data_IF_191576075658
#
_entry.id   IF_191576075658
#
_cell.length_a   1.000
_cell.length_b   1.000
_cell.length_c   1.000
_cell.angle_alpha   90.00
_cell.angle_beta   90.00
_cell.angle_gamma   90.00
#
_symmetry.space_group_name_H-M   'P 1'
#
loop_
_entity.id
_entity.type
_entity.pdbx_description
1 polymer ?
2 polymer ?
3 polymer ?
4 non-polymer ?
5 water ?
#
loop_
_entity_poly.entity_id
_entity_poly.type
_entity_poly.pdbx_seq_one_letter_code
_entity_poly.pdbx_strand_id
1 'polydeoxyribonucleotide' '(DA)(DG)(DG)(DG)(DT)(DC)(DT)(DC)(DC)(DA)(DT)(DT)(DT)(DT)(DG)(DA)(DA)(DG)(DC)(DG)' ?
2 'polydeoxyribonucleotide' '(DC)(DG)(DC)(DT)(DT)(DC)(DA)(DA)(DA)(DA)(DT)(DG)(DG)(DA)(DG)(DA)(DC)(DC)(DC)(DT)' ?
#
# COMPACT_ATOMS: atom_id res chain seq x y z
N UNK C 5 12.08 12.74 -23.13
CA UNK C 5 11.21 12.36 -21.98
C UNK C 5 9.92 13.20 -22.04
N UNK C 6 8.79 12.52 -21.82
CA UNK C 6 7.47 13.13 -21.84
C UNK C 6 7.11 13.54 -20.41
N UNK C 7 6.73 14.79 -20.21
CA UNK C 7 6.34 15.24 -18.89
C UNK C 7 4.83 15.00 -18.84
N UNK C 8 4.29 14.59 -17.69
CA UNK C 8 2.86 14.36 -17.60
C UNK C 8 2.11 15.64 -17.80
N UNK C 9 1.18 15.63 -18.76
CA UNK C 9 0.38 16.80 -19.07
C UNK C 9 -0.18 17.38 -17.80
N UNK C 10 -1.13 16.67 -17.24
CA UNK C 10 -1.79 17.10 -16.04
C UNK C 10 -1.21 18.29 -15.33
N UNK C 11 -1.96 19.39 -15.37
CA UNK C 11 -1.59 20.67 -14.77
C UNK C 11 -0.46 20.64 -13.73
N UNK C 12 -0.78 20.33 -12.48
CA UNK C 12 0.25 20.36 -11.46
C UNK C 12 1.24 19.21 -11.37
N UNK C 13 1.04 18.15 -12.16
CA UNK C 13 1.87 16.96 -12.08
C UNK C 13 3.32 17.09 -12.51
N UNK C 14 4.20 16.96 -11.54
CA UNK C 14 5.63 17.06 -11.81
C UNK C 14 6.17 15.91 -12.67
N UNK C 15 5.62 14.70 -12.54
CA UNK C 15 6.13 13.52 -13.25
C UNK C 15 6.59 13.55 -14.72
N UNK C 16 7.60 12.71 -15.01
CA UNK C 16 8.25 12.54 -16.33
C UNK C 16 8.27 11.05 -16.77
N UNK C 17 8.18 10.79 -18.09
CA UNK C 17 8.16 9.42 -18.58
C UNK C 17 9.03 9.14 -19.83
N UNK C 18 9.47 7.88 -19.93
CA UNK C 18 10.31 7.38 -21.03
C UNK C 18 9.54 7.43 -22.33
N UNK C 19 8.49 6.61 -22.38
CA UNK C 19 7.62 6.49 -23.54
C UNK C 19 6.34 7.23 -23.22
N UNK C 20 5.74 7.88 -24.20
CA UNK C 20 4.51 8.57 -23.90
C UNK C 20 3.39 7.52 -23.63
N UNK C 21 3.73 6.25 -23.81
CA UNK C 21 2.80 5.15 -23.57
C UNK C 21 2.67 5.02 -22.04
N UNK C 22 3.83 5.13 -21.38
CA UNK C 22 3.90 5.07 -19.92
C UNK C 22 3.27 6.34 -19.39
N UNK C 23 3.41 7.43 -20.15
CA UNK C 23 2.87 8.72 -19.78
C UNK C 23 1.35 8.69 -19.83
N UNK C 24 0.82 8.16 -20.92
CA UNK C 24 -0.63 8.02 -21.14
C UNK C 24 -1.26 7.10 -20.08
N UNK C 25 -0.64 5.95 -19.79
CA UNK C 25 -1.20 5.05 -18.79
C UNK C 25 -1.27 5.83 -17.53
N UNK C 26 -0.14 6.43 -17.15
CA UNK C 26 -0.03 7.27 -15.95
C UNK C 26 -1.07 8.39 -15.88
N UNK C 27 -1.23 9.06 -17.01
CA UNK C 27 -2.16 10.15 -17.11
C UNK C 27 -3.51 9.66 -16.60
N UNK C 28 -3.81 8.39 -16.86
CA UNK C 28 -5.09 7.79 -16.46
C UNK C 28 -5.46 8.00 -14.99
N UNK C 29 -4.45 8.01 -14.14
CA UNK C 29 -4.67 8.20 -12.72
C UNK C 29 -5.25 9.56 -12.27
N UNK C 30 -5.19 10.60 -13.10
CA UNK C 30 -5.75 11.92 -12.74
C UNK C 30 -7.15 12.02 -13.29
N UNK C 31 -7.51 11.04 -14.10
CA UNK C 31 -8.81 11.01 -14.76
C UNK C 31 -10.09 11.03 -13.92
N UNK C 32 -11.24 11.06 -14.59
CA UNK C 32 -12.47 11.06 -13.80
C UNK C 32 -12.52 9.76 -13.00
N UNK C 33 -13.03 9.84 -11.78
CA UNK C 33 -13.15 8.68 -10.94
C UNK C 33 -14.55 8.06 -11.04
N UNK C 34 -14.82 7.53 -12.25
CA UNK C 34 -16.08 6.90 -12.68
C UNK C 34 -16.61 5.80 -11.83
N UNK C 35 -15.70 4.99 -11.30
CA UNK C 35 -16.02 3.84 -10.44
C UNK C 35 -16.35 4.22 -9.02
N UNK C 36 -17.66 4.33 -8.74
CA UNK C 36 -18.20 4.77 -7.47
C UNK C 36 -18.90 3.67 -6.72
N UNK C 37 -18.36 3.33 -5.58
CA UNK C 37 -18.91 2.32 -4.73
C UNK C 37 -20.32 2.73 -4.42
N UNK C 38 -21.29 1.86 -4.77
CA UNK C 38 -22.70 2.08 -4.45
C UNK C 38 -22.99 1.99 -2.93
N UNK C 39 -22.08 1.42 -2.15
CA UNK C 39 -22.35 1.33 -0.73
C UNK C 39 -22.08 2.62 -0.01
N UNK C 40 -21.00 3.31 -0.34
CA UNK C 40 -20.69 4.53 0.39
C UNK C 40 -20.29 5.82 -0.39
N UNK C 41 -20.09 5.75 -1.70
CA UNK C 41 -19.73 6.95 -2.43
C UNK C 41 -18.29 7.06 -2.89
N UNK C 42 -17.33 6.44 -2.21
CA UNK C 42 -15.96 6.56 -2.65
C UNK C 42 -15.87 6.16 -4.10
N UNK C 43 -14.98 6.80 -4.87
CA UNK C 43 -14.89 6.54 -6.30
C UNK C 43 -13.49 6.27 -6.56
N UNK C 44 -13.27 5.40 -7.54
CA UNK C 44 -11.96 4.96 -7.97
C UNK C 44 -11.79 5.13 -9.49
N UNK C 45 -10.57 5.30 -9.95
CA UNK C 45 -10.41 5.47 -11.39
C UNK C 45 -10.66 4.10 -12.09
N UNK C 46 -9.99 3.05 -11.59
CA UNK C 46 -10.14 1.67 -12.06
C UNK C 46 -11.26 0.91 -11.35
N UNK C 47 -11.66 -0.24 -11.91
CA UNK C 47 -12.73 -1.06 -11.33
C UNK C 47 -12.12 -2.08 -10.37
N UNK C 48 -10.87 -2.42 -10.65
CA UNK C 48 -10.13 -3.32 -9.78
C UNK C 48 -10.15 -2.79 -8.34
N UNK C 49 -9.85 -1.51 -8.18
CA UNK C 49 -9.79 -0.83 -6.89
C UNK C 49 -11.13 -0.72 -6.17
N UNK C 50 -12.18 -0.50 -6.94
CA UNK C 50 -13.53 -0.38 -6.40
C UNK C 50 -13.90 -1.79 -5.89
N UNK C 51 -13.58 -2.81 -6.69
CA UNK C 51 -13.83 -4.19 -6.28
C UNK C 51 -13.16 -4.44 -4.92
N UNK C 52 -11.89 -4.08 -4.84
CA UNK C 52 -11.08 -4.27 -3.65
C UNK C 52 -11.55 -3.46 -2.47
N UNK C 53 -12.06 -2.28 -2.79
CA UNK C 53 -12.55 -1.40 -1.75
C UNK C 53 -13.71 -2.08 -1.07
N UNK C 54 -14.43 -2.92 -1.80
CA UNK C 54 -15.59 -3.62 -1.24
C UNK C 54 -15.33 -4.39 0.05
N UNK C 55 -14.08 -4.82 0.24
CA UNK C 55 -13.65 -5.59 1.41
C UNK C 55 -13.74 -4.79 2.66
N UNK C 56 -14.01 -3.52 2.49
CA UNK C 56 -14.14 -2.61 3.62
C UNK C 56 -15.54 -2.82 4.20
N UNK C 57 -16.41 -3.27 3.30
CA UNK C 57 -17.80 -3.52 3.54
C UNK C 57 -18.20 -4.91 3.95
N UNK C 58 -17.77 -5.91 3.24
CA UNK C 58 -18.09 -7.26 3.58
C UNK C 58 -17.32 -7.66 4.85
N UNK C 59 -16.00 -7.66 4.81
CA UNK C 59 -15.29 -8.07 6.00
C UNK C 59 -14.51 -9.31 5.62
N UNK C 60 -14.73 -9.75 4.41
CA UNK C 60 -14.05 -10.92 3.93
C UNK C 60 -12.51 -10.80 4.08
N UNK C 61 -11.96 -11.81 4.73
CA UNK C 61 -10.56 -12.01 4.95
C UNK C 61 -10.12 -13.33 4.32
N UNK C 62 -9.89 -13.34 2.97
CA UNK C 62 -9.47 -14.47 2.13
C UNK C 62 -8.11 -15.11 2.46
N UNK C 63 -7.15 -14.31 2.85
CA UNK C 63 -5.84 -14.86 3.08
C UNK C 63 -5.61 -15.20 4.50
N UNK C 64 -5.12 -16.40 4.73
CA UNK C 64 -4.90 -16.85 6.07
C UNK C 64 -3.50 -17.31 6.49
N UNK C 65 -3.24 -17.13 7.75
CA UNK C 65 -1.97 -17.49 8.30
C UNK C 65 -1.83 -18.99 8.59
N UNK C 66 -0.98 -19.64 7.79
CA UNK C 66 -0.70 -21.06 7.93
C UNK C 66 0.44 -21.31 8.94
N UNK C 67 0.53 -20.42 9.92
CA UNK C 67 1.53 -20.56 10.96
C UNK C 67 0.83 -21.31 12.07
N UNK C 68 1.58 -22.20 12.71
CA UNK C 68 1.05 -23.00 13.79
C UNK C 68 0.60 -22.07 14.91
N UNK C 69 -0.69 -22.17 15.24
CA UNK C 69 -1.27 -21.38 16.32
C UNK C 69 -1.93 -20.10 15.88
N UNK C 70 -1.52 -19.62 14.71
CA UNK C 70 -2.03 -18.38 14.20
C UNK C 70 -3.31 -18.55 13.42
N UNK C 71 -3.21 -18.76 12.11
CA UNK C 71 -4.40 -18.88 11.28
C UNK C 71 -5.24 -17.60 11.20
N UNK C 72 -4.61 -16.43 11.45
CA UNK C 72 -5.26 -15.11 11.42
C UNK C 72 -5.57 -14.87 9.98
N UNK C 73 -6.64 -14.15 9.71
CA UNK C 73 -6.97 -13.89 8.31
C UNK C 73 -6.83 -12.39 7.95
N UNK C 74 -6.51 -12.14 6.69
CA UNK C 74 -6.35 -10.78 6.21
C UNK C 74 -7.14 -10.73 4.93
N UNK C 75 -7.52 -9.54 4.50
CA UNK C 75 -8.28 -9.34 3.28
C UNK C 75 -7.35 -9.16 2.13
N UNK C 76 -6.10 -8.80 2.40
CA UNK C 76 -5.15 -8.58 1.29
C UNK C 76 -3.84 -9.31 1.38
N UNK C 77 -3.58 -9.97 0.26
CA UNK C 77 -2.41 -10.78 0.03
C UNK C 77 -1.19 -10.13 0.65
N UNK C 78 -0.84 -8.93 0.16
CA UNK C 78 0.29 -8.16 0.69
C UNK C 78 0.21 -7.95 2.19
N UNK C 79 -0.96 -7.63 2.72
CA UNK C 79 -1.09 -7.36 4.15
C UNK C 79 -0.78 -8.61 4.97
N UNK C 80 -1.09 -9.78 4.39
CA UNK C 80 -0.81 -11.04 5.07
C UNK C 80 0.73 -11.15 5.17
N UNK C 81 1.44 -11.02 4.04
CA UNK C 81 2.91 -11.12 4.06
C UNK C 81 3.56 -10.24 5.10
N UNK C 82 2.99 -9.08 5.34
CA UNK C 82 3.59 -8.15 6.28
C UNK C 82 3.48 -8.58 7.74
N UNK C 83 2.53 -9.49 8.01
CA UNK C 83 2.30 -9.98 9.37
C UNK C 83 2.98 -11.28 9.65
N UNK C 84 3.02 -12.18 8.65
CA UNK C 84 3.68 -13.50 8.80
C UNK C 84 5.12 -13.30 9.21
N UNK C 85 5.63 -12.13 8.88
CA UNK C 85 6.96 -11.73 9.21
C UNK C 85 7.12 -11.63 10.72
N UNK C 86 6.02 -11.43 11.44
CA UNK C 86 6.10 -11.38 12.90
C UNK C 86 6.40 -12.79 13.38
N UNK C 87 6.42 -13.73 12.44
CA UNK C 87 6.72 -15.13 12.74
C UNK C 87 8.17 -15.40 12.34
N UNK C 88 8.48 -14.96 11.12
CA UNK C 88 9.78 -15.07 10.52
C UNK C 88 10.76 -14.20 11.30
N UNK C 89 10.24 -13.15 11.91
CA UNK C 89 11.10 -12.25 12.65
C UNK C 89 11.74 -11.20 11.76
N UNK C 90 11.50 -11.26 10.45
CA UNK C 90 12.08 -10.30 9.51
C UNK C 90 11.71 -8.84 9.79
N UNK C 91 12.53 -8.15 10.57
CA UNK C 91 12.35 -6.72 10.87
C UNK C 91 13.29 -5.97 9.87
N UNK C 92 12.86 -5.80 8.60
CA UNK C 92 13.61 -5.13 7.54
C UNK C 92 13.85 -3.60 7.52
N UNK C 93 13.41 -2.89 8.55
CA UNK C 93 13.59 -1.45 8.57
C UNK C 93 14.56 -1.04 9.62
N UNK C 94 15.85 -1.19 9.37
CA UNK C 94 16.83 -0.86 10.38
C UNK C 94 16.90 0.64 10.67
N UNK C 95 16.90 1.00 11.95
CA UNK C 95 16.99 2.39 12.34
C UNK C 95 18.26 2.98 11.73
N UNK C 96 18.23 4.27 11.41
CA UNK C 96 19.38 4.96 10.81
C UNK C 96 20.39 5.56 11.78
N UNK C 97 19.96 5.91 12.99
CA UNK C 97 20.88 6.53 13.91
C UNK C 97 22.15 5.73 14.16
N UNK C 98 23.29 6.37 13.95
CA UNK C 98 24.61 5.76 14.17
C UNK C 98 24.65 5.20 15.62
N UNK C 99 24.61 3.90 15.76
CA UNK C 99 24.67 3.35 17.10
C UNK C 99 23.37 3.09 17.84
N UNK C 100 22.23 3.02 17.12
CA UNK C 100 20.90 2.68 17.69
C UNK C 100 20.54 1.49 16.86
N UNK C 101 20.28 0.38 17.53
CA UNK C 101 20.02 -0.87 16.84
C UNK C 101 18.61 -1.41 16.71
N UNK C 102 17.61 -0.55 16.89
CA UNK C 102 16.22 -0.98 16.78
C UNK C 102 15.87 -1.22 15.31
N UNK C 103 15.21 -2.35 15.02
CA UNK C 103 14.81 -2.66 13.65
C UNK C 103 13.29 -2.68 13.74
N UNK C 104 12.63 -2.63 12.59
CA UNK C 104 11.17 -2.65 12.53
C UNK C 104 10.74 -3.42 11.30
N UNK C 105 9.44 -3.66 11.19
CA UNK C 105 8.93 -4.40 10.07
C UNK C 105 7.76 -3.64 9.46
N UNK C 106 7.82 -2.32 9.54
CA UNK C 106 6.80 -1.43 8.98
C UNK C 106 7.44 -0.05 8.98
N UNK C 107 7.49 0.59 7.81
CA UNK C 107 8.13 1.91 7.71
C UNK C 107 7.33 2.99 8.40
N UNK C 108 6.29 2.60 9.11
CA UNK C 108 5.52 3.56 9.89
C UNK C 108 6.13 3.39 11.29
N UNK C 109 6.20 2.13 11.71
CA UNK C 109 6.78 1.69 12.99
C UNK C 109 8.18 2.24 13.25
N UNK C 110 8.97 2.32 12.19
CA UNK C 110 10.34 2.78 12.26
C UNK C 110 10.52 4.28 12.25
N UNK C 111 9.88 4.94 11.30
CA UNK C 111 10.08 6.36 11.19
C UNK C 111 9.49 7.18 12.30
N UNK C 112 8.38 6.77 12.88
CA UNK C 112 7.93 7.54 14.00
C UNK C 112 8.94 7.31 15.13
N UNK C 113 9.54 6.13 15.24
CA UNK C 113 10.57 5.83 16.27
C UNK C 113 11.62 6.92 16.10
N UNK C 114 12.09 7.11 14.87
CA UNK C 114 13.03 8.16 14.55
C UNK C 114 12.56 9.45 15.23
N UNK C 115 11.28 9.79 15.11
CA UNK C 115 10.72 10.99 15.71
C UNK C 115 11.08 11.12 17.16
N UNK C 116 11.18 9.98 17.83
CA UNK C 116 11.54 9.93 19.25
C UNK C 116 12.99 10.40 19.44
N UNK C 117 13.83 9.98 18.51
CA UNK C 117 15.22 10.33 18.55
C UNK C 117 15.43 11.81 18.70
N UNK C 118 14.72 12.60 17.87
CA UNK C 118 14.82 14.06 17.87
C UNK C 118 14.55 14.70 19.23
#
# INVERSE_FOLDING_TARGET
MEPRTIACPHKGCTKMFRDNSAMRKHLHTHGPRVHVCAECGKAFVESSKLKRHQLVHTGEKPFQCTFEGCGKRFSLDFNLRTHVRIHTGDRPYVCPFDGCNKKFAQSTNLKSHILTHAKAKNNQ
#
